data_IF_469165782609
#
_entry.id   IF_469165782609
#
_cell.length_a   1.000
_cell.length_b   1.000
_cell.length_c   1.000
_cell.angle_alpha   90.00
_cell.angle_beta   90.00
_cell.angle_gamma   90.00
#
_symmetry.space_group_name_H-M   'P 1'
#
loop_
_entity.id
_entity.type
_entity.pdbx_description
1 polymer ?
#
# COMPACT_ATOMS: atom_id res chain seq x y z
N UNK A 1 24.64 -7.31 -15.15
CA UNK A 1 25.07 -7.24 -13.36
C UNK A 1 23.39 -7.16 -12.97
N UNK A 2 23.07 -8.60 -13.09
CA UNK A 2 21.50 -9.39 -12.29
C UNK A 2 21.92 -10.61 -11.35
N UNK A 3 21.38 -10.68 -10.75
CA UNK A 3 21.35 -11.89 -9.48
C UNK A 3 21.53 -12.98 -9.42
N UNK A 4 22.77 -13.55 -9.18
CA UNK A 4 23.00 -15.19 -8.72
C UNK A 4 22.52 -15.43 -8.06
N UNK A 5 21.71 -16.39 -8.70
CA UNK A 5 20.21 -17.23 -7.79
C UNK A 5 21.04 -18.96 -7.80
N UNK A 6 21.96 -19.09 -6.47
CA UNK A 6 22.44 -20.22 -6.29
C UNK A 6 21.29 -21.33 -6.00
N UNK A 7 20.98 -21.76 -6.92
CA UNK A 7 20.27 -23.33 -6.98
C UNK A 7 21.33 -24.39 -5.68
N UNK A 8 20.91 -24.97 -4.76
CA UNK A 8 20.98 -25.61 -3.83
C UNK A 8 20.48 -27.28 -4.42
N UNK A 9 21.01 -28.25 -4.65
CA UNK A 9 20.93 -29.46 -5.07
C UNK A 9 20.45 -30.27 -3.80
N UNK A 10 19.28 -30.84 -3.62
CA UNK A 10 19.13 -32.07 -2.64
C UNK A 10 19.43 -33.17 -2.74
N UNK A 11 20.52 -33.58 -2.14
CA UNK A 11 20.91 -35.05 -1.80
C UNK A 11 20.28 -36.05 -0.91
N UNK A 12 19.69 -37.07 -1.34
CA UNK A 12 18.82 -37.38 -0.48
C UNK A 12 19.52 -38.65 -0.41
N UNK A 13 20.51 -39.02 1.10
CA UNK A 13 21.23 -40.24 1.30
C UNK A 13 20.42 -40.99 1.75
N UNK A 14 19.88 -42.17 1.27
CA UNK A 14 19.13 -43.72 1.97
C UNK A 14 20.70 -43.89 2.81
N UNK A 15 20.29 -44.45 3.93
CA UNK A 15 21.19 -45.13 4.49
C UNK A 15 20.56 -46.67 4.40
N UNK A 16 21.23 -47.63 3.73
CA UNK A 16 20.86 -49.13 3.96
C UNK A 16 21.57 -49.73 4.99
N UNK A 17 20.52 -50.07 5.77
CA UNK A 17 21.14 -50.86 6.91
C UNK A 17 21.14 -52.65 6.76
N UNK A 18 22.15 -52.83 5.71
CA UNK A 18 22.83 -54.22 6.25
C UNK A 18 22.59 -55.27 7.50
N UNK A 19 22.46 -56.27 7.83
CA UNK A 19 22.72 -57.00 8.79
C UNK A 19 23.64 -57.96 8.51
N UNK A 20 24.46 -57.66 9.52
CA UNK A 20 24.81 -59.08 10.17
C UNK A 20 25.58 -59.08 11.22
N UNK A 21 25.59 -60.03 12.80
CA UNK A 21 26.75 -59.87 13.44
C UNK A 21 25.87 -60.65 14.89
N UNK A 22 25.23 -61.66 14.07
CA UNK A 22 25.20 -62.80 15.66
C UNK A 22 26.12 -63.77 15.75
N UNK A 23 27.28 -63.31 17.10
CA UNK A 23 28.15 -64.21 17.87
C UNK A 23 27.46 -65.26 18.97
N UNK A 24 27.85 -66.22 18.11
CA UNK A 24 27.31 -67.36 19.17
C UNK A 24 28.65 -67.64 20.01
N UNK A 25 27.38 -67.32 21.28
CA UNK A 25 28.14 -67.21 22.47
C UNK A 25 28.13 -68.70 22.46
N UNK A 26 29.30 -70.11 23.21
CA UNK A 26 29.22 -71.16 23.31
C UNK A 26 29.14 -71.49 24.76
N UNK A 27 28.07 -71.58 24.82
CA UNK A 27 27.35 -72.48 26.13
C UNK A 27 27.89 -73.96 26.25
N UNK A 28 29.35 -74.37 27.09
CA UNK A 28 28.85 -75.66 27.25
C UNK A 28 28.25 -76.70 28.08
N UNK A 29 28.21 -77.73 28.07
CA UNK A 29 26.89 -78.89 28.18
C UNK A 29 27.29 -78.73 29.66
N UNK A 30 26.64 -78.59 30.68
CA UNK A 30 26.52 -79.51 31.90
C UNK A 30 25.21 -80.09 31.89
N UNK A 31 24.76 -81.33 31.87
CA UNK A 31 23.51 -82.33 31.78
C UNK A 31 23.00 -82.41 33.23
N UNK A 32 21.69 -81.72 33.44
CA UNK A 32 21.58 -81.77 34.65
C UNK A 32 20.32 -82.93 34.32
N UNK A 33 20.02 -84.04 35.02
CA UNK A 33 18.52 -84.81 34.38
C UNK A 33 17.22 -84.78 35.51
N UNK A 34 16.33 -84.05 34.79
CA UNK A 34 15.06 -83.64 35.67
C UNK A 34 14.23 -83.23 35.36
N UNK A 35 13.76 -83.83 33.54
CA UNK A 35 12.86 -83.10 33.13
C UNK A 35 11.44 -84.13 33.06
N UNK A 36 11.06 -84.28 34.73
CA UNK A 36 9.40 -84.25 34.89
C UNK A 36 8.57 -83.79 33.67
N UNK A 37 7.74 -84.82 33.28
CA UNK A 37 6.63 -84.60 32.42
C UNK A 37 5.77 -83.05 32.88
N UNK A 38 6.26 -81.78 32.23
CA UNK A 38 5.22 -80.71 32.02
C UNK A 38 4.49 -80.79 31.66
N UNK A 39 2.83 -81.02 32.72
CA UNK A 39 1.65 -80.91 31.71
C UNK A 39 1.33 -79.67 31.27
N UNK A 40 1.33 -79.28 29.83
CA UNK A 40 1.03 -78.02 29.06
C UNK A 40 -0.18 -77.84 29.72
N UNK A 41 -0.44 -77.30 30.84
CA UNK A 41 -2.07 -76.40 31.33
C UNK A 41 -1.70 -75.32 30.38
N UNK A 42 -3.34 -75.71 29.07
CA UNK A 42 -3.35 -74.63 28.61
C UNK A 42 -3.75 -73.55 29.49
N UNK A 43 -3.02 -72.31 30.25
CA UNK A 43 -3.18 -71.48 30.90
C UNK A 43 -3.68 -70.27 29.90
N UNK A 44 -4.81 -69.49 30.32
CA UNK A 44 -5.65 -68.69 29.50
C UNK A 44 -4.60 -67.37 28.64
N UNK A 45 -5.53 -67.64 27.62
CA UNK A 45 -4.58 -66.37 26.50
C UNK A 45 -4.03 -65.16 27.02
N UNK A 46 -4.38 -64.63 28.32
CA UNK A 46 -4.00 -63.72 29.63
C UNK A 46 -2.72 -63.66 30.02
N UNK A 47 -1.56 -63.69 29.46
CA UNK A 47 -0.28 -63.49 30.35
C UNK A 47 -0.23 -61.94 30.53
N UNK A 48 -1.12 -61.74 32.42
CA UNK A 48 -0.09 -60.40 32.53
C UNK A 48 1.18 -59.98 32.37
N UNK A 49 1.87 -60.17 31.09
CA UNK A 49 2.70 -59.83 31.18
C UNK A 49 3.18 -58.37 30.79
N UNK A 50 2.03 -57.62 30.27
CA UNK A 50 1.74 -56.37 29.77
C UNK A 50 1.39 -55.38 31.25
N UNK A 51 1.49 -56.05 32.38
CA UNK A 51 0.94 -55.32 33.56
C UNK A 51 2.23 -55.54 34.45
N UNK A 52 3.63 -56.56 34.12
CA UNK A 52 4.63 -56.75 34.69
C UNK A 52 6.03 -55.25 34.41
N UNK A 53 5.69 -54.49 35.42
CA UNK A 53 6.66 -53.62 34.91
C UNK A 53 7.90 -53.83 35.28
N UNK A 54 9.21 -53.58 34.37
CA UNK A 54 10.65 -53.43 34.81
C UNK A 54 10.77 -53.16 36.30
N UNK A 55 11.60 -53.48 37.02
CA UNK A 55 11.76 -53.04 38.44
C UNK A 55 12.92 -51.85 37.97
N UNK A 56 12.96 -50.31 38.45
CA UNK A 56 13.01 -49.34 38.53
C UNK A 56 14.87 -49.22 38.76
N UNK A 57 15.22 -48.95 37.56
CA UNK A 57 17.04 -49.14 37.36
C UNK A 57 17.48 -47.39 37.63
N UNK A 58 18.16 -46.84 37.73
CA UNK A 58 18.86 -45.59 37.80
C UNK A 58 19.60 -45.32 36.75
N UNK A 59 19.37 -44.35 35.90
CA UNK A 59 20.30 -44.18 34.46
C UNK A 59 21.74 -44.07 34.93
N UNK A 60 22.02 -44.05 36.19
CA UNK A 60 23.68 -44.07 36.49
C UNK A 60 23.58 -44.91 37.87
N UNK A 61 24.59 -45.23 38.16
CA UNK A 61 25.03 -45.83 39.62
C UNK A 61 26.42 -44.90 40.12
N UNK A 62 26.25 -44.36 40.82
CA UNK A 62 27.44 -43.91 41.67
C UNK A 62 27.96 -44.17 42.77
N UNK A 63 29.36 -44.44 42.94
CA UNK A 63 29.94 -44.83 43.86
C UNK A 63 29.47 -43.99 45.43
N UNK A 64 29.53 -44.96 46.44
CA UNK A 64 29.37 -44.25 47.97
C UNK A 64 30.84 -43.30 48.05
N UNK A 65 29.88 -41.60 48.21
CA UNK A 65 31.29 -40.66 48.56
C UNK A 65 31.67 -39.66 47.43
N UNK A 66 31.38 -40.16 46.19
CA UNK A 66 31.37 -39.43 45.02
C UNK A 66 30.49 -39.10 44.45
N UNK A 67 30.64 -37.76 43.67
CA UNK A 67 29.63 -36.89 43.03
C UNK A 67 30.10 -36.12 41.95
N UNK A 68 30.10 -36.84 40.85
CA UNK A 68 31.04 -36.38 39.62
C UNK A 68 30.25 -35.08 39.14
N UNK A 69 30.91 -34.51 38.24
CA UNK A 69 30.84 -33.04 37.49
C UNK A 69 29.67 -33.06 36.36
N UNK A 70 29.89 -34.00 36.14
CA UNK A 70 29.08 -34.48 34.49
C UNK A 70 27.80 -34.30 35.22
N UNK A 71 27.35 -35.73 35.78
CA UNK A 71 25.62 -35.24 36.12
C UNK A 71 25.00 -34.44 36.17
N UNK A 72 25.75 -33.26 37.04
CA UNK A 72 25.11 -31.90 37.04
C UNK A 72 24.79 -31.51 35.74
N UNK A 73 25.40 -31.62 35.02
CA UNK A 73 25.40 -30.86 33.36
C UNK A 73 25.05 -32.03 32.72
N UNK A 74 24.12 -33.54 32.63
CA UNK A 74 23.95 -34.56 31.80
C UNK A 74 22.68 -33.81 31.09
N UNK A 75 22.10 -32.91 31.60
CA UNK A 75 21.13 -32.02 30.69
C UNK A 75 21.42 -31.42 29.09
N UNK A 76 22.64 -30.91 29.22
CA UNK A 76 23.43 -30.37 28.01
C UNK A 76 23.58 -31.43 27.16
N UNK A 77 22.79 -31.41 25.69
CA UNK A 77 23.42 -32.19 24.56
C UNK A 77 23.38 -31.03 23.33
N UNK A 78 23.97 -32.15 22.19
CA UNK A 78 24.06 -31.36 21.06
C UNK A 78 22.77 -30.81 20.83
N UNK A 79 22.74 -29.00 19.96
CA UNK A 79 21.69 -28.06 20.01
C UNK A 79 20.84 -27.99 21.37
N UNK A 80 21.19 -28.87 22.16
CA UNK A 80 20.60 -28.10 23.57
C UNK A 80 21.45 -27.37 24.28
N UNK A 81 22.70 -26.86 23.91
CA UNK A 81 23.54 -26.13 25.04
C UNK A 81 24.66 -26.47 24.82
N UNK A 82 24.82 -27.20 23.95
CA UNK A 82 26.17 -27.73 22.87
C UNK A 82 26.19 -27.31 21.47
N UNK A 83 27.04 -26.65 20.82
CA UNK A 83 28.54 -26.38 21.55
C UNK A 83 28.71 -25.31 22.94
N UNK A 84 29.11 -25.44 23.56
CA UNK A 84 29.21 -24.31 24.98
C UNK A 84 29.42 -22.69 24.32
N UNK A 85 28.21 -21.96 24.67
CA UNK A 85 28.18 -20.72 24.59
C UNK A 85 29.16 -20.36 25.97
N UNK A 86 29.39 -18.82 26.09
CA UNK A 86 29.56 -18.34 27.14
C UNK A 86 29.17 -18.80 28.42
N UNK A 87 27.12 -18.57 28.36
CA UNK A 87 26.69 -18.68 29.21
C UNK A 87 26.78 -20.16 29.99
N UNK A 88 26.53 -21.10 29.07
CA UNK A 88 27.20 -22.40 29.71
C UNK A 88 28.19 -22.50 30.29
N UNK A 89 29.13 -22.10 29.81
CA UNK A 89 31.04 -21.94 30.54
C UNK A 89 30.94 -21.26 31.91
N UNK A 90 30.30 -20.30 31.82
CA UNK A 90 30.31 -19.63 32.94
C UNK A 90 28.92 -19.92 34.11
N UNK A 91 28.17 -20.90 33.57
CA UNK A 91 27.48 -21.67 34.59
C UNK A 91 28.11 -22.81 34.91
N UNK A 92 29.04 -23.83 34.13
CA UNK A 92 30.13 -24.52 34.79
C UNK A 92 30.92 -23.68 35.62
N UNK A 93 31.93 -22.58 35.47
CA UNK A 93 32.40 -22.47 36.48
C UNK A 93 31.97 -21.94 37.71
N UNK A 94 30.94 -21.45 37.67
CA UNK A 94 30.17 -21.52 38.75
C UNK A 94 30.14 -22.52 39.88
N UNK A 95 29.59 -23.46 39.29
CA UNK A 95 29.26 -24.58 39.71
C UNK A 95 30.24 -25.44 40.14
N UNK A 96 31.66 -25.00 39.83
CA UNK A 96 33.07 -24.90 40.39
C UNK A 96 33.31 -24.58 41.57
N UNK A 97 32.77 -23.51 41.47
CA UNK A 97 33.56 -22.80 42.61
C UNK A 97 32.64 -22.91 43.84
N UNK A 98 31.55 -22.80 43.21
CA UNK A 98 30.50 -23.34 44.39
C UNK A 98 30.90 -24.79 45.24
N UNK A 99 31.23 -25.82 44.36
CA UNK A 99 31.86 -27.19 45.48
C UNK A 99 33.29 -26.44 45.76
N UNK A 100 34.00 -25.60 45.24
CA UNK A 100 34.76 -25.18 45.84
C UNK A 100 34.91 -24.80 47.46
N UNK A 101 34.37 -23.28 47.26
CA UNK A 101 33.52 -22.99 48.69
C UNK A 101 33.02 -24.25 49.60
N UNK A 102 32.15 -25.04 49.08
CA UNK A 102 31.47 -26.08 50.15
C UNK A 102 32.82 -26.93 50.82
N UNK A 103 33.91 -27.03 50.03
CA UNK A 103 34.92 -28.10 50.59
C UNK A 103 35.78 -26.78 51.29
N UNK A 104 36.00 -25.57 51.32
CA UNK A 104 36.78 -24.86 52.14
C UNK A 104 35.91 -24.34 52.91
N UNK A 105 34.46 -24.53 53.33
CA UNK A 105 33.89 -24.41 55.02
C UNK A 105 34.57 -24.98 56.13
N UNK A 106 34.18 -24.13 56.94
CA UNK A 106 34.59 -24.63 58.29
C UNK A 106 33.63 -25.66 58.88
N UNK A 107 34.60 -27.45 59.44
CA UNK A 107 33.76 -28.51 60.45
C UNK A 107 32.73 -27.58 60.71
N UNK A 108 31.80 -28.73 61.25
CA UNK A 108 30.60 -28.35 62.33
C UNK A 108 30.65 -29.06 63.55
N UNK A 109 31.92 -28.97 64.02
CA UNK A 109 32.13 -29.61 65.45
C UNK A 109 32.50 -28.58 66.39
N UNK A 110 32.47 -27.35 66.39
CA UNK A 110 32.47 -26.30 68.01
C UNK A 110 31.30 -25.26 67.33
N UNK A 111 30.51 -24.76 68.00
CA UNK A 111 29.45 -23.69 67.82
C UNK A 111 30.52 -22.69 67.28
N UNK A 112 31.04 -22.23 67.64
CA UNK A 112 31.92 -21.08 66.79
C UNK A 112 32.45 -20.95 65.45
N UNK A 113 32.57 -22.43 65.17
CA UNK A 113 32.53 -23.09 63.96
C UNK A 113 31.45 -23.31 63.07
N UNK A 114 30.46 -23.28 63.53
CA UNK A 114 29.04 -23.36 63.35
C UNK A 114 29.00 -22.45 62.55
N UNK A 115 28.84 -21.56 63.71
CA UNK A 115 28.28 -19.81 62.93
C UNK A 115 28.86 -19.12 62.11
N UNK A 116 30.29 -19.36 62.16
CA UNK A 116 31.00 -18.88 60.93
C UNK A 116 30.62 -19.17 59.67
N UNK A 117 30.42 -21.06 59.44
CA UNK A 117 30.09 -21.75 58.47
C UNK A 117 28.87 -21.40 58.15
N UNK A 118 27.69 -21.18 58.94
CA UNK A 118 26.27 -20.23 58.97
C UNK A 118 26.59 -19.27 58.18
N UNK A 119 27.48 -17.68 58.56
CA UNK A 119 27.70 -16.85 58.00
C UNK A 119 27.85 -16.91 56.98
N UNK A 120 28.84 -17.83 56.66
CA UNK A 120 29.62 -17.88 54.70
C UNK A 120 28.46 -18.82 53.87
N UNK A 121 28.09 -19.52 54.32
CA UNK A 121 26.57 -19.98 53.63
C UNK A 121 26.15 -18.60 53.07
N UNK A 122 25.39 -17.86 54.10
CA UNK A 122 24.54 -16.98 53.61
C UNK A 122 24.74 -15.68 53.14
N UNK A 123 25.99 -15.34 52.83
CA UNK A 123 27.34 -14.51 52.23
C UNK A 123 26.91 -14.93 50.87
N UNK A 124 26.98 -16.65 50.44
CA UNK A 124 27.43 -17.00 49.53
C UNK A 124 26.11 -16.93 48.45
N UNK A 125 25.07 -17.36 49.65
CA UNK A 125 23.51 -17.53 48.91
C UNK A 125 23.09 -15.57 48.12
N UNK A 126 23.21 -14.88 49.24
CA UNK A 126 22.95 -13.45 49.21
C UNK A 126 23.96 -13.00 47.49
N UNK A 127 25.31 -13.54 47.13
CA UNK A 127 25.63 -13.04 46.26
C UNK A 127 25.27 -13.64 44.86
N UNK A 128 25.03 -15.04 44.79
CA UNK A 128 24.12 -15.89 44.21
C UNK A 128 22.68 -15.78 43.66
N UNK A 129 22.00 -15.26 44.54
CA UNK A 129 20.87 -14.31 44.40
C UNK A 129 20.90 -13.02 43.48
N UNK A 130 21.92 -11.85 44.16
CA UNK A 130 22.25 -10.37 43.49
C UNK A 130 22.54 -11.48 42.08
N UNK A 131 23.56 -12.30 41.85
CA UNK A 131 23.51 -12.62 40.34
C UNK A 131 22.40 -12.97 39.60
N UNK A 132 21.71 -14.05 40.13
CA UNK A 132 20.85 -14.30 39.22
C UNK A 132 19.40 -13.25 39.08
N UNK A 133 19.85 -12.30 40.11
CA UNK A 133 18.86 -11.07 39.71
C UNK A 133 18.72 -10.02 39.32
N UNK A 134 20.77 -10.01 38.77
CA UNK A 134 21.05 -9.11 37.67
C UNK A 134 21.11 -10.10 36.61
N UNK A 135 21.19 -10.78 36.07
CA UNK A 135 20.81 -11.74 34.92
C UNK A 135 19.20 -11.48 34.69
N UNK A 136 18.35 -11.48 35.62
CA UNK A 136 17.07 -11.40 35.47
C UNK A 136 16.79 -9.90 34.78
N UNK A 137 17.20 -8.87 35.63
CA UNK A 137 17.48 -7.91 35.28
C UNK A 137 17.70 -7.54 33.49
N UNK A 138 18.84 -7.81 32.99
CA UNK A 138 19.38 -7.54 31.80
C UNK A 138 18.65 -8.88 31.04
N UNK A 139 17.77 -9.23 31.22
CA UNK A 139 16.69 -9.80 30.20
C UNK A 139 15.58 -9.10 30.05
N UNK A 140 15.05 -8.64 31.26
CA UNK A 140 13.92 -7.90 31.26
C UNK A 140 13.98 -6.39 30.34
N UNK A 141 15.56 -5.82 30.49
CA UNK A 141 15.88 -5.13 30.08
C UNK A 141 15.64 -4.72 28.23
N UNK A 142 15.91 -6.02 28.07
CA UNK A 142 16.60 -6.37 26.63
C UNK A 142 14.78 -6.33 26.11
N UNK A 143 14.19 -7.61 27.19
CA UNK A 143 12.37 -7.40 26.89
C UNK A 143 12.18 -5.60 26.31
N UNK A 144 12.48 -5.61 27.55
CA UNK A 144 11.66 -3.55 27.67
C UNK A 144 12.07 -3.13 26.03
N UNK A 145 13.41 -3.13 25.94
CA UNK A 145 14.32 -2.32 24.30
C UNK A 145 13.01 -2.96 23.25
N UNK A 146 12.50 -4.18 23.11
CA UNK A 146 12.30 -4.55 22.39
C UNK A 146 10.68 -3.61 22.04
N UNK A 147 10.07 -3.70 22.95
CA UNK A 147 8.82 -3.14 23.32
C UNK A 147 8.68 -1.54 23.09
N UNK A 148 9.82 -1.22 23.53
CA UNK A 148 10.29 0.25 22.99
C UNK A 148 10.65 0.64 21.52
N UNK A 149 11.28 -0.22 20.75
CA UNK A 149 11.42 -0.19 19.81
C UNK A 149 9.95 -0.30 19.23
N UNK A 150 8.69 -1.69 19.30
CA UNK A 150 7.57 -1.62 18.89
C UNK A 150 6.43 -0.13 18.72
N UNK A 151 6.76 0.04 19.86
CA UNK A 151 6.00 1.42 20.37
C UNK A 151 6.36 2.60 19.57
N UNK A 152 8.17 2.75 19.34
CA UNK A 152 8.29 3.60 18.37
C UNK A 152 7.74 3.37 17.06
N UNK A 153 8.16 2.33 16.29
CA UNK A 153 7.50 1.70 14.70
C UNK A 153 6.19 1.96 14.88
N UNK A 154 4.94 1.85 15.71
CA UNK A 154 3.88 2.04 15.75
C UNK A 154 3.32 3.47 15.98
N UNK A 155 4.38 4.53 16.30
CA UNK A 155 4.28 5.80 16.34
C UNK A 155 4.25 6.35 15.15
N UNK A 156 5.18 5.97 14.69
CA UNK A 156 5.75 6.58 13.50
C UNK A 156 5.05 6.19 12.43
N UNK A 157 4.58 4.62 12.17
CA UNK A 157 3.13 4.35 11.22
C UNK A 157 2.25 5.63 11.57
N UNK A 158 1.85 6.22 12.64
CA UNK A 158 0.91 7.05 12.96
C UNK A 158 0.90 8.11 12.96
N UNK A 159 2.31 8.57 13.12
CA UNK A 159 2.47 10.20 12.37
C UNK A 159 2.57 10.35 10.53
N UNK A 160 2.91 9.05 10.17
CA UNK A 160 2.83 8.80 8.29
C UNK A 160 1.55 9.30 7.96
N UNK A 161 0.60 8.37 8.47
CA UNK A 161 -0.40 8.67 8.19
C UNK A 161 -1.14 10.04 8.62
N UNK A 162 -1.26 10.10 9.84
CA UNK A 162 -1.58 11.57 10.23
C UNK A 162 -0.92 12.65 8.66
N UNK A 163 0.35 12.42 8.82
CA UNK A 163 0.75 13.32 7.37
C UNK A 163 0.17 13.50 6.09
N UNK A 164 -0.41 11.80 5.95
CA UNK A 164 -0.74 11.90 4.27
C UNK A 164 -2.03 12.14 4.58
N UNK A 165 -2.65 12.57 5.89
CA UNK A 165 -4.03 13.07 5.50
C UNK A 165 -4.23 14.50 6.16
N UNK A 166 -2.88 15.31 6.59
CA UNK A 166 -3.24 16.74 6.42
C UNK A 166 -2.83 16.88 4.87
N UNK A 167 -1.72 16.29 4.25
CA UNK A 167 -1.49 16.32 2.69
C UNK A 167 -2.40 16.72 2.28
N UNK A 168 -2.72 15.62 1.95
CA UNK A 168 -4.66 14.97 1.06
C UNK A 168 -5.51 16.25 1.50
N UNK A 169 -5.76 16.85 2.58
CA UNK A 169 -6.41 18.03 3.17
C UNK A 169 -6.18 19.44 2.79
N UNK A 170 -4.22 19.53 3.06
CA UNK A 170 -3.86 20.91 1.93
C UNK A 170 -4.19 20.71 0.71
N UNK A 171 -4.22 19.61 -0.13
CA UNK A 171 -4.10 19.52 -1.46
C UNK A 171 -5.81 19.50 -1.83
N UNK A 172 -6.75 19.41 -0.92
CA UNK A 172 -8.06 19.75 -1.60
C UNK A 172 -8.34 21.04 -1.13
N UNK A 173 -7.66 21.56 0.13
CA UNK A 173 -7.87 23.28 -0.01
C UNK A 173 -7.02 23.99 -1.19
N UNK A 174 -6.07 24.01 -1.30
CA UNK A 174 -5.24 24.81 -2.48
C UNK A 174 -5.76 24.40 -3.56
N UNK A 175 -6.62 23.27 -4.24
CA UNK A 175 -7.60 22.91 -4.86
C UNK A 175 -8.57 23.89 -5.36
N UNK A 176 -9.21 24.02 -4.26
CA UNK A 176 -10.39 25.10 -3.97
C UNK A 176 -10.00 26.16 -4.60
N UNK A 177 -9.08 26.95 -3.73
CA UNK A 177 -8.33 28.28 -3.28
C UNK A 177 -7.74 29.14 -5.14
N UNK A 178 -7.20 27.72 -5.81
CA UNK A 178 -7.15 27.85 -7.33
C UNK A 178 -8.51 28.14 -8.00
N UNK A 179 -9.55 27.03 -7.62
CA UNK A 179 -10.95 27.02 -8.41
C UNK A 179 -11.58 28.57 -8.07
N UNK A 180 -11.25 28.98 -6.71
CA UNK A 180 -11.80 30.60 -6.53
C UNK A 180 -10.85 31.61 -7.25
N UNK A 181 -9.63 31.18 -7.52
CA UNK A 181 -8.97 32.44 -7.86
C UNK A 181 -9.19 32.56 -9.26
N UNK A 182 -9.67 31.94 -10.13
CA UNK A 182 -9.64 31.38 -11.44
C UNK A 182 -11.45 31.96 -12.12
N UNK A 183 -12.36 32.19 -10.68
CA UNK A 183 -13.77 32.73 -10.55
C UNK A 183 -13.67 34.24 -10.22
N UNK A 184 -12.69 34.71 -9.41
CA UNK A 184 -12.56 36.22 -9.32
C UNK A 184 -11.76 36.83 -10.50
N UNK A 185 -10.64 35.79 -11.07
CA UNK A 185 -10.31 36.91 -12.67
C UNK A 185 -11.27 36.85 -13.66
N UNK A 186 -12.16 35.57 -13.69
CA UNK A 186 -13.21 35.45 -14.83
C UNK A 186 -14.02 36.59 -14.64
N UNK A 187 -14.22 37.50 -13.33
CA UNK A 187 -15.30 38.36 -12.80
C UNK A 187 -14.59 39.39 -13.59
N UNK A 188 -13.43 39.36 -12.80
CA UNK A 188 -11.97 40.72 -12.69
C UNK A 188 -12.17 41.15 -14.39
N UNK A 189 -11.89 40.19 -15.38
CA UNK A 189 -11.74 40.13 -16.70
C UNK A 189 -13.26 40.55 -17.27
N UNK A 190 -14.17 40.18 -17.22
CA UNK A 190 -15.50 41.24 -17.45
C UNK A 190 -16.05 42.24 -16.89
N UNK A 191 -15.58 42.40 -15.63
CA UNK A 191 -15.43 43.77 -15.38
C UNK A 191 -14.76 44.73 -16.02
N UNK A 192 -13.41 44.88 -16.69
CA UNK A 192 -12.86 45.31 -17.00
C UNK A 192 -13.23 45.34 -18.82
N UNK A 193 -13.70 44.31 -19.70
CA UNK A 193 -14.10 43.99 -20.74
C UNK A 193 -15.23 45.00 -20.35
N UNK A 194 -16.52 44.81 -19.75
CA UNK A 194 -17.21 45.82 -19.75
C UNK A 194 -17.28 47.44 -19.40
N UNK A 195 -15.91 47.78 -18.69
CA UNK A 195 -15.31 49.42 -18.64
C UNK A 195 -14.60 49.54 -19.64
N UNK A 196 -14.18 49.12 -20.74
CA UNK A 196 -14.16 49.17 -21.60
C UNK A 196 -14.84 49.22 -22.73
N UNK A 197 -15.92 48.17 -22.84
CA UNK A 197 -16.76 48.79 -23.76
C UNK A 197 -17.86 49.63 -23.46
N UNK A 198 -18.07 50.09 -22.57
CA UNK A 198 -18.54 51.46 -22.16
C UNK A 198 -17.64 52.88 -22.22
N UNK A 199 -16.73 52.55 -22.36
CA UNK A 199 -15.49 53.88 -22.83
C UNK A 199 -15.89 54.12 -24.32
N UNK A 200 -15.76 52.71 -24.95
CA UNK A 200 -15.78 52.42 -26.27
C UNK A 200 -17.40 53.37 -26.77
N UNK A 201 -18.37 53.08 -26.39
CA UNK A 201 -19.73 53.82 -26.29
C UNK A 201 -19.57 55.16 -26.51
N UNK A 202 -19.14 55.22 -25.04
CA UNK A 202 -19.14 56.64 -25.06
C UNK A 202 -18.23 57.44 -25.83
N UNK A 203 -17.24 56.80 -25.89
CA UNK A 203 -16.44 57.54 -27.16
C UNK A 203 -17.38 57.28 -29.16
N UNK A 204 -17.93 56.57 -29.21
CA UNK A 204 -18.91 56.58 -29.86
C UNK A 204 -20.16 57.49 -29.92
N UNK A 205 -20.67 57.78 -29.24
CA UNK A 205 -21.32 59.04 -28.83
C UNK A 205 -20.74 60.27 -29.30
N UNK A 206 -19.05 60.50 -29.27
CA UNK A 206 -18.65 61.88 -29.44
C UNK A 206 -18.14 62.16 -30.41
N UNK A 207 -17.86 60.74 -31.35
CA UNK A 207 -17.19 60.71 -32.74
C UNK A 207 -18.17 59.49 -33.46
N UNK A 208 -19.53 59.87 -33.90
CA UNK A 208 -20.09 58.43 -34.42
C UNK A 208 -19.73 58.67 -36.28
N UNK A 209 -19.67 59.38 -36.95
CA UNK A 209 -19.32 59.40 -37.91
C UNK A 209 -18.13 58.33 -38.14
N UNK A 210 -16.81 58.71 -37.49
CA UNK A 210 -15.75 57.66 -37.41
C UNK A 210 -15.99 56.31 -36.92
N UNK A 211 -16.78 56.32 -35.62
CA UNK A 211 -17.10 54.69 -35.30
C UNK A 211 -17.99 54.14 -36.29
N UNK A 212 -18.58 54.76 -37.17
CA UNK A 212 -19.71 54.25 -38.13
C UNK A 212 -18.32 53.36 -39.65
N UNK A 213 -17.86 53.94 -39.84
CA UNK A 213 -16.78 53.76 -40.97
C UNK A 213 -15.50 52.58 -40.14
N UNK A 214 -15.22 52.95 -39.19
CA UNK A 214 -14.61 51.81 -38.67
C UNK A 214 -14.89 50.22 -38.19
N UNK A 215 -16.69 50.80 -37.67
CA UNK A 215 -17.28 49.18 -37.09
C UNK A 215 -17.35 48.71 -38.68
N UNK A 216 -17.91 49.17 -39.96
CA UNK A 216 -18.48 48.83 -41.15
C UNK A 216 -17.23 48.08 -41.54
N UNK A 217 -15.83 48.42 -41.53
CA UNK A 217 -14.77 48.15 -42.66
C UNK A 217 -14.43 47.00 -41.25
N UNK A 218 -13.99 46.96 -40.45
CA UNK A 218 -13.43 46.09 -39.40
C UNK A 218 -13.97 44.89 -39.47
N UNK A 219 -15.33 44.96 -38.95
CA UNK A 219 -16.11 43.46 -39.04
C UNK A 219 -16.49 42.81 -40.01
N UNK A 220 -16.12 41.85 -39.74
CA UNK A 220 -16.32 40.63 -41.37
C UNK A 220 -17.92 40.40 -40.71
N UNK A 221 -18.43 40.72 -40.16
CA UNK A 221 -20.33 40.46 -39.59
C UNK A 221 -20.51 41.77 -39.79
N UNK A 222 -20.08 42.94 -40.42
CA UNK A 222 -20.95 43.80 -40.56
C UNK A 222 -21.67 43.76 -42.25
N UNK A 223 -22.86 44.40 -41.99
CA UNK A 223 -23.67 44.53 -43.69
C UNK A 223 -22.64 44.48 -44.93
N UNK A 224 -21.69 45.07 -45.07
CA UNK A 224 -21.03 45.85 -45.96
C UNK A 224 -20.30 43.97 -46.26
N UNK A 225 -20.07 42.84 -45.31
CA UNK A 225 -19.18 41.78 -45.67
C UNK A 225 -19.76 40.47 -45.68
N UNK A 226 -20.59 40.31 -44.71
CA UNK A 226 -21.64 39.28 -44.40
C UNK A 226 -22.81 39.46 -43.55
N UNK A 227 -23.84 40.02 -43.98
CA UNK A 227 -25.05 40.16 -43.56
C UNK A 227 -25.41 39.37 -42.50
N UNK A 228 -25.92 39.29 -41.24
CA UNK A 228 -26.46 38.36 -40.60
C UNK A 228 -27.92 37.96 -41.30
N UNK A 229 -27.88 36.55 -41.32
CA UNK A 229 -29.32 35.78 -41.59
C UNK A 229 -30.68 36.25 -40.55
N UNK A 230 -30.31 36.10 -39.39
CA UNK A 230 -31.00 36.75 -38.42
C UNK A 230 -32.03 38.25 -38.72
N UNK A 231 -31.08 39.01 -39.09
CA UNK A 231 -31.98 40.17 -40.09
C UNK A 231 -32.98 39.86 -41.10
N UNK A 232 -33.56 38.67 -41.72
CA UNK A 232 -34.28 38.50 -42.42
C UNK A 232 -33.31 39.10 -44.42
N UNK A 233 -32.75 39.73 -43.84
CA UNK A 233 -31.94 40.67 -45.05
C UNK A 233 -31.10 40.07 -45.62
N UNK A 234 -31.11 38.67 -46.78
CA UNK A 234 -30.43 38.54 -48.07
C UNK A 234 -30.46 39.65 -48.72
N UNK A 235 -29.03 40.30 -48.86
CA UNK A 235 -28.65 41.25 -50.20
C UNK A 235 -29.18 40.41 -51.16
N UNK A 236 -29.90 40.84 -52.07
CA UNK A 236 -30.19 40.76 -53.48
C UNK A 236 -28.53 40.82 -54.18
N UNK A 237 -28.20 40.00 -54.64
CA UNK A 237 -27.01 39.82 -55.33
C UNK A 237 -27.10 41.19 -56.21
N UNK A 238 -26.01 42.30 -55.75
CA UNK A 238 -26.38 43.78 -56.11
C UNK A 238 -25.95 43.29 -57.67
N UNK A 239 -25.35 42.23 -58.33
CA UNK A 239 -24.87 41.55 -59.95
C UNK A 239 -26.16 40.76 -60.32
N UNK A 240 -27.39 40.28 -59.70
CA UNK A 240 -28.18 40.20 -60.38
C UNK A 240 -29.33 40.96 -61.04
N UNK A 241 -29.19 42.01 -60.05
CA UNK A 241 -30.04 43.18 -60.85
C UNK A 241 -29.29 44.17 -62.15
N UNK A 242 -27.91 43.62 -61.78
CA UNK A 242 -26.80 44.25 -62.80
C UNK A 242 -27.26 43.03 -64.16
N UNK A 243 -28.53 43.10 -64.74
CA UNK A 243 -28.81 43.04 -65.85
C UNK A 243 -28.42 43.78 -67.01
N UNK A 244 -26.97 43.74 -67.34
CA UNK A 244 -26.18 44.25 -68.83
C UNK A 244 -27.15 44.05 -69.78
N UNK A 245 -28.64 44.64 -70.02
CA UNK A 245 -29.14 43.96 -71.21
C UNK A 245 -27.82 44.45 -72.28
N UNK A 246 -27.62 43.02 -73.04
CA UNK A 246 -27.05 43.13 -74.15
C UNK A 246 -27.16 43.63 -75.36
N UNK A 247 -28.12 44.57 -75.62
CA UNK A 247 -29.11 45.39 -76.93
C UNK A 247 -27.72 45.75 -78.01
N UNK A 248 -26.53 46.31 -77.58
CA UNK A 248 -25.56 46.81 -77.97
C UNK A 248 -24.53 45.44 -78.42
N UNK A 249 -24.57 44.67 -77.72
CA UNK A 249 -23.47 43.40 -78.12
C UNK A 249 -24.34 42.12 -79.30
N UNK A 250 -25.45 42.22 -79.61
CA UNK A 250 -26.07 41.59 -80.41
C UNK A 250 -26.35 42.17 -81.84
N UNK A 251 -24.81 41.77 -82.04
CA UNK A 251 -24.86 42.47 -83.91
C UNK A 251 -24.82 41.38 -84.55
N UNK A 252 -26.21 41.59 -85.36
CA UNK A 252 -26.63 40.73 -86.66
C UNK A 252 -25.60 41.02 -87.77
N UNK A 253 -24.91 40.50 -88.38
CA UNK A 253 -24.56 40.36 -89.89
C UNK A 253 -24.39 41.99 -90.51
N UNK A 254 -25.31 43.07 -89.87
CA UNK A 254 -25.84 44.25 -90.74
C UNK A 254 -25.71 45.55 -90.20
N UNK A 255 -24.71 45.16 -89.33
CA UNK A 255 -24.32 46.54 -87.99
C UNK A 255 -23.11 46.96 -87.61
N UNK A 256 -22.23 47.66 -88.97
CA UNK A 256 -20.38 47.26 -88.95
C UNK A 256 -20.74 48.85 -88.21
N UNK A 257 -21.79 49.63 -88.44
CA UNK A 257 -21.82 51.10 -88.26
C UNK A 257 -21.59 51.52 -86.78
N UNK A 258 -22.25 50.55 -86.19
CA UNK A 258 -22.50 50.77 -84.36
C UNK A 258 -21.07 50.65 -83.69
N UNK A 259 -20.58 49.84 -84.32
CA UNK A 259 -18.80 49.28 -83.21
C UNK A 259 -18.56 50.27 -83.54
N UNK A 260 -18.33 51.07 -84.80
CA UNK A 260 -17.06 52.36 -85.05
C UNK A 260 -17.39 53.62 -83.93
N UNK A 261 -19.07 53.57 -84.07
CA UNK A 261 -18.90 54.40 -83.26
C UNK A 261 -18.45 54.24 -81.45
N UNK A 262 -18.97 53.10 -81.36
CA UNK A 262 -18.33 52.56 -79.89
C UNK A 262 -16.78 53.09 -79.39
N UNK A 263 -16.18 52.41 -80.88
CA UNK A 263 -14.58 52.51 -81.05
C UNK A 263 -14.10 54.01 -81.04
N UNK A 264 -15.05 54.87 -81.34
CA UNK A 264 -14.58 56.47 -81.40
C UNK A 264 -15.06 57.20 -80.38
N UNK A 265 -15.84 56.44 -79.81
CA UNK A 265 -15.85 57.21 -78.12
C UNK A 265 -15.12 56.54 -76.94
N UNK A 266 -14.54 55.06 -76.99
CA UNK A 266 -13.69 54.63 -76.21
C UNK A 266 -12.52 55.50 -76.49
N UNK A 267 -12.18 55.39 -77.94
CA UNK A 267 -10.90 56.10 -78.23
C UNK A 267 -10.74 57.70 -78.00
N UNK A 268 -11.65 58.61 -77.65
CA UNK A 268 -12.21 59.71 -76.92
C UNK A 268 -12.21 59.98 -75.59
N UNK A 269 -12.10 58.96 -74.98
CA UNK A 269 -12.44 58.77 -73.59
C UNK A 269 -11.26 58.15 -72.71
N UNK A 270 -10.60 57.67 -73.48
CA UNK A 270 -9.13 56.90 -72.98
C UNK A 270 -8.05 58.04 -73.39
N UNK A 271 -8.23 59.29 -74.00
CA UNK A 271 -7.55 60.74 -74.38
C UNK A 271 -7.43 61.29 -73.15
N UNK A 272 -8.68 61.08 -71.97
CA UNK A 272 -8.83 61.82 -71.09
C UNK A 272 -8.37 61.66 -70.00
N UNK A 273 -8.24 60.84 -69.25
CA UNK A 273 -7.73 59.66 -68.08
C UNK A 273 -6.24 59.01 -67.93
N UNK A 274 -5.41 59.45 -68.45
CA UNK A 274 -4.19 58.77 -67.95
C UNK A 274 -3.42 60.11 -67.06
N UNK A 275 -3.44 59.88 -66.17
CA UNK A 275 -2.69 60.57 -64.92
C UNK A 275 -1.42 59.75 -64.85
N UNK A 276 -0.32 59.93 -65.19
CA UNK A 276 0.91 59.03 -65.49
C UNK A 276 1.23 59.09 -63.60
N UNK A 277 1.24 57.76 -63.19
CA UNK A 277 2.16 57.96 -61.94
C UNK A 277 1.74 57.16 -60.66
N UNK A 278 0.13 57.06 -60.73
CA UNK A 278 -0.37 56.26 -59.92
C UNK A 278 -0.11 54.66 -59.71
N UNK A 279 0.14 54.22 -60.82
CA UNK A 279 0.30 52.70 -60.66
C UNK A 279 1.24 52.32 -60.40
N UNK A 280 2.72 53.02 -60.45
CA UNK A 280 3.82 53.03 -60.29
C UNK A 280 3.89 52.70 -58.33
N UNK A 281 2.93 54.06 -57.78
CA UNK A 281 3.21 53.88 -56.37
C UNK A 281 2.34 53.07 -55.47
N UNK A 282 1.00 52.55 -56.46
CA UNK A 282 0.59 51.33 -55.91
C UNK A 282 1.31 50.08 -55.44
N UNK A 283 1.76 49.92 -56.95
CA UNK A 283 3.17 48.66 -57.02
C UNK A 283 3.96 48.47 -56.26
N UNK A 284 4.56 50.17 -55.66
CA UNK A 284 5.53 49.98 -54.54
C UNK A 284 4.92 50.12 -53.50
N UNK A 285 3.99 50.17 -52.67
CA UNK A 285 2.90 49.85 -51.71
C UNK A 285 2.28 48.80 -51.68
N UNK A 286 2.00 48.00 -52.47
CA UNK A 286 1.71 46.64 -52.50
C UNK A 286 2.87 45.78 -52.55
N UNK A 287 4.24 46.17 -52.80
CA UNK A 287 5.34 45.13 -52.90
C UNK A 287 5.56 45.83 -51.19
N UNK A 288 5.77 46.81 -50.88
CA UNK A 288 6.22 46.43 -48.76
C UNK A 288 4.78 46.18 -48.23
N UNK A 289 3.93 45.84 -48.55
CA UNK A 289 3.08 44.99 -47.41
C UNK A 289 2.92 43.58 -47.84
N UNK A 290 3.13 43.41 -48.99
CA UNK A 290 3.75 41.56 -49.05
C UNK A 290 5.11 41.25 -48.71
N UNK A 291 6.09 42.41 -48.34
CA UNK A 291 7.16 42.11 -47.97
C UNK A 291 7.06 42.11 -45.95
N UNK A 292 6.11 42.94 -45.45
CA UNK A 292 6.01 43.05 -44.20
C UNK A 292 4.77 41.52 -43.54
N UNK A 293 4.27 41.31 -44.75
CA UNK A 293 3.50 40.28 -44.45
C UNK A 293 4.14 39.14 -44.63
N UNK A 294 5.39 39.06 -45.08
CA UNK A 294 6.44 37.65 -44.73
C UNK A 294 7.30 37.67 -43.53
N UNK A 295 7.34 39.20 -43.60
CA UNK A 295 7.92 38.98 -42.09
C UNK A 295 7.33 38.24 -40.93
N UNK A 296 5.97 39.21 -40.98
CA UNK A 296 5.29 38.64 -39.68
C UNK A 296 4.70 36.95 -39.78
N UNK A 297 4.63 36.64 -41.57
CA UNK A 297 4.78 34.75 -41.28
C UNK A 297 5.96 34.58 -41.20
N UNK A 298 7.43 34.79 -41.22
CA UNK A 298 8.45 34.34 -40.71
C UNK A 298 8.64 34.42 -38.93
N UNK A 299 8.25 35.34 -38.78
CA UNK A 299 8.14 35.53 -36.81
C UNK A 299 7.14 34.19 -36.53
N UNK A 300 5.60 34.23 -36.99
CA UNK A 300 4.97 32.91 -36.71
C UNK A 300 5.75 32.07 -36.71
N UNK A 301 6.22 31.39 -37.79
CA UNK A 301 7.00 30.40 -37.94
C UNK A 301 8.32 30.39 -37.24
N UNK A 302 9.26 30.93 -36.77
CA UNK A 302 10.22 31.07 -35.59
C UNK A 302 9.16 30.47 -34.58
N UNK A 303 8.46 31.16 -34.12
CA UNK A 303 7.74 30.95 -32.98
C UNK A 303 7.25 29.06 -33.12
N UNK A 304 7.10 28.56 -34.20
CA UNK A 304 6.27 27.27 -34.04
C UNK A 304 7.67 26.62 -34.23
N UNK A 305 8.58 27.00 -34.69
CA UNK A 305 10.37 25.88 -35.57
C UNK A 305 11.06 25.96 -33.67
N UNK A 306 10.66 26.65 -32.76
CA UNK A 306 11.17 26.58 -31.60
C UNK A 306 10.35 25.46 -30.77
N UNK A 307 9.47 25.20 -31.18
CA UNK A 307 8.32 24.14 -30.54
C UNK A 307 8.68 22.94 -31.37
N UNK A 308 8.85 22.86 -32.59
CA UNK A 308 9.00 22.15 -33.37
C UNK A 308 10.20 21.25 -33.28
N UNK A 309 11.37 21.80 -32.76
CA UNK A 309 12.71 21.21 -32.14
C UNK A 309 12.76 20.97 -30.65
N UNK A 310 11.80 21.43 -29.84
CA UNK A 310 11.97 20.82 -28.72
C UNK A 310 11.18 19.50 -28.68
N UNK A 311 9.82 19.59 -29.48
CA UNK A 311 8.79 18.44 -30.04
C UNK A 311 9.61 17.21 -31.07
N UNK A 312 10.95 17.82 -31.68
CA UNK A 312 12.14 16.56 -32.39
C UNK A 312 13.09 15.96 -31.55
N UNK A 313 13.26 16.96 -30.57
CA UNK A 313 14.48 16.77 -29.44
C UNK A 313 13.82 15.52 -28.62
N UNK A 314 12.54 16.17 -28.02
CA UNK A 314 12.00 14.92 -27.28
C UNK A 314 11.32 13.33 -28.40
N UNK A 315 11.08 13.78 -29.58
CA UNK A 315 11.12 12.40 -30.22
C UNK A 315 12.16 11.85 -30.17
N UNK A 316 13.73 12.57 -30.86
CA UNK A 316 15.15 12.12 -30.75
C UNK A 316 15.07 11.09 -29.74
N UNK A 317 14.96 11.73 -28.46
CA UNK A 317 15.57 11.16 -26.99
C UNK A 317 14.14 9.97 -26.81
N UNK A 318 13.25 9.70 -27.71
CA UNK A 318 12.11 8.89 -26.96
C UNK A 318 11.74 7.89 -28.47
N UNK A 319 12.72 7.67 -29.44
CA UNK A 319 12.61 6.98 -30.48
C UNK A 319 13.94 6.02 -31.16
N UNK A 320 14.12 5.00 -30.37
CA UNK A 320 15.27 4.08 -30.96
C UNK A 320 14.63 3.10 -30.58
N UNK A 321 13.47 2.26 -31.25
CA UNK A 321 13.30 0.74 -31.36
C UNK A 321 11.99 0.82 -32.37
N UNK A 322 12.67 0.57 -33.51
CA UNK A 322 11.49 -0.43 -34.37
C UNK A 322 12.08 0.07 -35.89
N UNK A 323 12.44 -1.06 -36.71
CA UNK A 323 12.50 -1.34 -38.04
C UNK A 323 10.95 -1.56 -39.27
N UNK A 324 11.95 -0.66 -40.19
CA UNK A 324 11.34 -0.44 -41.52
C UNK A 324 9.81 -1.54 -41.74
N UNK A 325 9.02 -0.92 -42.80
CA UNK A 325 8.71 -1.20 -43.91
C UNK A 325 8.48 0.18 -44.80
N UNK A 326 8.98 0.47 -46.02
CA UNK A 326 8.34 1.72 -46.65
C UNK A 326 7.26 1.28 -47.71
N UNK A 327 6.40 2.39 -48.12
CA UNK A 327 6.39 2.64 -49.38
C UNK A 327 5.72 4.17 -49.50
N UNK A 328 6.57 5.07 -50.68
CA UNK A 328 5.89 6.18 -51.16
C UNK A 328 4.23 6.35 -51.62
N UNK A 329 3.89 7.45 -51.01
CA UNK A 329 2.77 7.92 -51.41
C UNK A 329 2.31 9.29 -51.07
N UNK A 330 2.28 10.29 -51.83
CA UNK A 330 1.47 11.68 -51.05
C UNK A 330 0.28 11.60 -50.89
N UNK A 331 -0.58 11.58 -49.78
CA UNK A 331 -1.79 12.03 -49.58
C UNK A 331 -2.39 13.40 -49.91
N UNK A 332 -3.37 13.09 -51.18
CA UNK A 332 -4.22 14.14 -51.18
C UNK A 332 -5.31 14.20 -49.98
N UNK A 333 -5.17 15.64 -49.48
CA UNK A 333 -6.16 16.26 -48.34
C UNK A 333 -7.82 15.35 -48.35
N UNK A 334 -7.64 14.11 -48.15
CA UNK A 334 -9.35 14.33 -47.67
C UNK A 334 -9.79 14.23 -46.48
N UNK A 335 -11.19 14.95 -46.54
CA UNK A 335 -12.05 15.52 -45.38
C UNK A 335 -11.88 14.45 -44.49
N UNK A 336 -11.53 14.83 -43.03
CA UNK A 336 -11.73 14.08 -42.38
C UNK A 336 -13.27 13.66 -41.69
N UNK A 337 -13.45 12.92 -42.31
CA UNK A 337 -14.86 12.02 -41.64
C UNK A 337 -14.15 11.25 -40.66
N UNK A 338 -15.15 12.24 -39.69
CA UNK A 338 -14.46 11.01 -38.36
C UNK A 338 -14.97 9.86 -38.29
N UNK A 339 -13.98 8.58 -38.17
CA UNK A 339 -13.58 7.68 -38.07
C UNK A 339 -14.63 7.05 -37.32
N UNK A 340 -15.95 6.76 -37.10
CA UNK A 340 -16.96 5.55 -36.66
C UNK A 340 -15.64 4.96 -36.06
N UNK A 341 -15.55 4.50 -34.86
CA UNK A 341 -14.96 3.88 -34.19
C UNK A 341 -16.01 2.27 -34.09
N UNK A 342 -15.50 1.64 -35.69
CA UNK A 342 -16.08 0.64 -35.92
C UNK A 342 -15.73 -0.56 -34.15
N UNK A 343 -16.77 -0.85 -33.44
CA UNK A 343 -16.97 -1.56 -32.48
C UNK A 343 -15.71 -2.82 -32.73
N UNK A 344 -14.67 -3.11 -31.87
CA UNK A 344 -13.75 -4.09 -31.99
C UNK A 344 -14.80 -5.87 -31.84
N UNK A 345 -14.62 -5.95 -32.56
CA UNK A 345 -15.11 -7.90 -33.00
C UNK A 345 -15.06 -8.34 -31.61
N UNK A 346 -16.27 -8.71 -31.27
CA UNK A 346 -16.80 -9.27 -29.95
C UNK A 346 -15.87 -10.48 -29.83
N UNK A 347 -15.26 -10.57 -28.67
CA UNK A 347 -14.23 -11.64 -28.55
C UNK A 347 -15.04 -12.87 -28.33
N UNK A 348 -14.92 -13.46 -29.28
CA UNK A 348 -15.42 -15.01 -29.50
C UNK A 348 -14.45 -16.08 -28.50
N UNK A 349 -15.00 -16.40 -27.44
CA UNK A 349 -14.88 -17.55 -26.56
C UNK A 349 -14.75 -18.84 -27.33
N UNK A 350 -13.82 -19.21 -27.27
CA UNK A 350 -13.44 -20.90 -27.96
C UNK A 350 -14.24 -22.00 -26.88
N UNK A 351 -14.95 -22.31 -28.63
CA UNK A 351 -16.05 -23.91 -28.04
C UNK A 351 -15.43 -24.59 -27.17
N UNK A 352 -15.41 -24.51 -25.74
CA UNK A 352 -14.88 -25.66 -25.08
C UNK A 352 -16.04 -27.10 -25.00
N UNK A 353 -15.47 -28.64 -25.33
CA UNK A 353 -16.04 -29.52 -25.00
C UNK A 353 -16.67 -29.69 -23.60
N UNK A 354 -18.09 -30.24 -24.20
CA UNK A 354 -18.92 -29.84 -22.92
C UNK A 354 -18.51 -30.81 -21.40
N UNK A 355 -17.64 -31.63 -21.29
CA UNK A 355 -16.87 -32.52 -20.33
C UNK A 355 -15.86 -31.22 -19.83
N UNK A 356 -14.87 -30.31 -20.37
CA UNK A 356 -14.38 -29.71 -19.98
C UNK A 356 -15.02 -28.05 -19.36
N UNK A 357 -16.10 -27.92 -19.72
CA UNK A 357 -17.27 -26.61 -19.21
C UNK A 357 -17.73 -27.74 -17.71
N UNK A 358 -17.82 -28.58 -17.92
CA UNK A 358 -18.42 -29.62 -16.63
C UNK A 358 -16.93 -29.65 -15.43
N UNK A 359 -15.93 -29.76 -15.72
CA UNK A 359 -14.55 -29.30 -15.16
C UNK A 359 -14.37 -27.86 -14.86
N UNK A 360 -14.76 -27.19 -15.76
CA UNK A 360 -14.54 -25.36 -15.13
C UNK A 360 -15.73 -25.23 -14.02
N UNK A 361 -16.64 -25.84 -14.09
CA UNK A 361 -18.15 -25.13 -13.41
C UNK A 361 -17.62 -26.27 -11.69
N UNK A 362 -17.30 -27.21 -11.92
CA UNK A 362 -16.67 -27.76 -10.99
C UNK A 362 -15.57 -26.93 -10.04
N UNK A 363 -14.66 -26.41 -11.09
CA UNK A 363 -13.08 -25.96 -10.38
C UNK A 363 -13.76 -24.62 -9.77
N UNK A 364 -14.34 -23.71 -10.20
CA UNK A 364 -15.43 -22.68 -10.11
C UNK A 364 -15.86 -22.86 -8.61
N UNK A 365 -17.02 -24.13 -8.66
CA UNK A 365 -17.58 -24.51 -7.25
C UNK A 365 -16.41 -24.32 -6.42
N UNK A 366 -15.77 -25.02 -6.26
CA UNK A 366 -14.34 -25.54 -5.29
C UNK A 366 -13.70 -24.33 -5.08
N UNK A 367 -13.27 -23.36 -5.82
CA UNK A 367 -12.42 -21.79 -5.71
C UNK A 367 -13.67 -21.01 -4.71
N UNK A 368 -14.74 -21.06 -5.67
CA UNK A 368 -16.14 -20.37 -4.57
C UNK A 368 -16.02 -20.86 -3.06
N UNK A 369 -15.95 -22.07 -2.70
CA UNK A 369 -16.13 -22.78 -1.40
C UNK A 369 -14.93 -22.75 -0.90
N UNK A 370 -13.92 -22.87 -0.84
CA UNK A 370 -12.32 -22.22 -0.31
C UNK A 370 -12.65 -21.00 -0.22
N UNK A 371 -12.60 -19.91 -0.72
CA UNK A 371 -12.73 -18.58 -0.65
C UNK A 371 -13.85 -18.60 0.26
N UNK A 372 -15.16 -18.91 0.44
CA UNK A 372 -16.08 -18.65 1.69
C UNK A 372 -15.58 -19.27 2.68
N UNK A 373 -14.75 -20.51 2.82
CA UNK A 373 -14.44 -20.34 4.12
C UNK A 373 -13.15 -19.51 4.94
N UNK A 374 -12.21 -19.49 3.92
CA UNK A 374 -11.12 -18.69 3.90
C UNK A 374 -11.54 -17.64 4.57
N UNK A 375 -13.11 -16.80 4.00
CA UNK A 375 -13.68 -15.27 5.05
C UNK A 375 -14.39 -15.79 5.88
N UNK A 376 -14.58 -17.17 5.83
CA UNK A 376 -15.52 -17.37 7.44
C UNK A 376 -14.58 -17.91 8.53
N UNK A 377 -13.24 -18.63 8.19
CA UNK A 377 -12.54 -18.71 9.50
C UNK A 377 -11.67 -17.25 9.30
N UNK A 378 -11.46 -16.59 8.92
CA UNK A 378 -10.74 -14.75 9.10
C UNK A 378 -11.63 -14.03 10.01
N UNK A 379 -13.11 -14.33 9.63
CA UNK A 379 -14.19 -13.68 10.09
C UNK A 379 -14.20 -14.23 11.43
N UNK A 380 -14.21 -15.60 12.16
CA UNK A 380 -14.42 -16.43 13.03
C UNK A 380 -12.94 -15.61 14.11
N UNK A 381 -11.83 -16.31 13.30
CA UNK A 381 -10.61 -15.84 13.89
C UNK A 381 -10.82 -14.12 14.66
N UNK A 382 -11.15 -13.33 13.47
CA UNK A 382 -11.11 -11.72 14.01
C UNK A 382 -12.34 -11.54 14.91
N UNK A 383 -13.11 -12.71 15.03
CA UNK A 383 -14.13 -12.21 16.24
C UNK A 383 -13.89 -12.49 17.71
N UNK A 384 -13.19 -14.29 17.87
CA UNK A 384 -12.39 -14.35 18.61
C UNK A 384 -11.40 -13.46 19.02
N UNK A 385 -10.37 -12.80 18.15
CA UNK A 385 -9.59 -12.17 18.72
C UNK A 385 -10.17 -10.86 19.54
N UNK A 386 -11.61 -10.53 19.37
CA UNK A 386 -12.18 -9.40 19.86
C UNK A 386 -13.60 -9.75 20.67
N UNK A 387 -13.94 -10.77 20.82
CA UNK A 387 -14.97 -11.51 21.93
C UNK A 387 -14.82 -10.48 22.84
N UNK A 388 -13.54 -10.74 23.25
CA UNK A 388 -13.50 -9.29 25.07
C UNK A 388 -13.60 -7.82 25.26
N UNK A 389 -13.53 -7.45 23.38
CA UNK A 389 -14.16 -6.08 23.54
C UNK A 389 -15.69 -6.10 23.59
N UNK A 390 -15.91 -7.36 22.16
CA UNK A 390 -17.33 -7.43 22.26
C UNK A 390 -18.05 -6.89 23.38
N UNK A 391 -17.72 -7.59 24.51
CA UNK A 391 -18.06 -8.64 25.56
C UNK A 391 -18.51 -7.22 26.59
N UNK A 392 -17.12 -6.65 26.22
CA UNK A 392 -17.09 -5.17 27.32
C UNK A 392 -18.41 -4.23 26.79
N UNK A 393 -18.01 -4.31 25.51
CA UNK A 393 -19.07 -3.28 24.48
C UNK A 393 -20.44 -3.23 25.36
N UNK A 394 -20.94 -4.60 25.11
CA UNK A 394 -21.88 -5.12 25.60
C UNK A 394 -22.38 -5.13 26.72
N UNK A 395 -21.42 -5.03 27.90
CA UNK A 395 -21.64 -4.95 29.33
C UNK A 395 -21.78 -3.14 29.02
N UNK A 396 -20.92 -2.62 29.31
CA UNK A 396 -20.66 -1.32 28.69
C UNK A 396 -22.29 -0.94 28.57
N UNK A 397 -22.97 -1.22 27.09
CA UNK A 397 -24.14 -0.98 26.61
C UNK A 397 -25.45 -1.45 28.04
N UNK A 398 -25.60 -2.52 28.22
CA UNK A 398 -25.93 -2.84 29.20
C UNK A 398 -26.15 -2.00 30.68
N UNK A 399 -25.22 -1.46 31.32
CA UNK A 399 -25.25 -1.26 32.30
C UNK A 399 -25.76 0.53 32.06
N UNK A 400 -24.97 1.33 30.40
CA UNK A 400 -25.79 2.33 29.90
C UNK A 400 -27.38 2.47 30.19
N UNK A 401 -27.83 1.22 29.41
CA UNK A 401 -29.56 0.98 29.89
C UNK A 401 -30.30 0.72 30.56
N UNK A 402 -29.12 0.50 32.10
CA UNK A 402 -29.53 -0.02 33.39
C UNK A 402 -30.49 1.38 33.95
N UNK A 403 -31.49 2.02 34.34
CA UNK A 403 -31.67 3.15 35.03
C UNK A 403 -30.70 3.63 36.23
N UNK A 404 -30.54 4.80 36.64
CA UNK A 404 -29.66 5.27 37.25
C UNK A 404 -29.83 4.76 39.02
N UNK A 405 -30.97 4.50 39.24
CA UNK A 405 -31.56 3.84 40.54
C UNK A 405 -30.84 2.46 40.83
N UNK A 406 -30.90 1.73 39.62
CA UNK A 406 -30.66 0.13 39.98
C UNK A 406 -29.21 0.07 39.90
N UNK A 407 -28.43 0.74 39.33
CA UNK A 407 -26.71 1.19 39.15
C UNK A 407 -26.76 1.62 40.60
N UNK A 408 -27.61 2.47 41.15
CA UNK A 408 -27.02 3.15 42.81
C UNK A 408 -27.38 1.61 43.92
N UNK A 409 -28.11 1.10 43.56
CA UNK A 409 -28.47 0.23 44.32
C UNK A 409 -27.77 -1.04 44.08
N UNK A 410 -27.22 -1.45 43.08
CA UNK A 410 -25.56 -2.32 43.06
C UNK A 410 -24.48 -1.85 43.58
N UNK A 411 -24.15 -0.31 43.43
CA UNK A 411 -22.89 -0.01 44.07
C UNK A 411 -22.82 -0.25 45.23
N UNK A 412 -24.30 -0.06 46.12
CA UNK A 412 -24.30 0.32 47.40
C UNK A 412 -24.34 -1.32 47.99
N UNK A 413 -24.93 -2.18 46.97
CA UNK A 413 -24.66 -3.56 47.50
C UNK A 413 -23.18 -4.19 47.42
N UNK A 414 -22.64 -3.61 46.38
CA UNK A 414 -21.18 -4.02 46.44
C UNK A 414 -20.58 -3.43 47.36
N UNK A 415 -20.61 -2.27 48.00
CA UNK A 415 -20.25 -1.82 49.19
C UNK A 415 -20.16 -2.49 50.06
N UNK A 416 -21.73 -3.02 50.80
CA UNK A 416 -22.13 -3.91 51.46
C UNK A 416 -21.79 -4.89 51.97
N UNK A 417 -21.46 -5.42 50.63
CA UNK A 417 -20.97 -7.07 51.12
C UNK A 417 -18.96 -6.90 51.13
N UNK A 418 -18.57 -5.92 50.59
CA UNK A 418 -16.86 -5.82 50.64
C UNK A 418 -17.12 -5.25 52.01
N UNK A 419 -18.02 -4.33 52.47
CA UNK A 419 -17.76 -3.76 54.38
C UNK A 419 -18.17 -5.44 54.87
N UNK A 420 -18.93 -6.51 54.71
CA UNK A 420 -19.52 -7.28 55.54
C UNK A 420 -18.27 -8.57 55.27
N UNK A 421 -17.84 -8.58 54.16
CA UNK A 421 -15.97 -9.45 54.09
C UNK A 421 -15.19 -9.03 54.98
N UNK A 422 -15.18 -7.95 55.09
CA UNK A 422 -13.82 -7.19 56.04
C UNK A 422 -14.10 -7.79 57.54
N UNK A 423 -15.37 -7.34 57.79
CA UNK A 423 -15.63 -7.66 59.36
C UNK A 423 -15.78 -8.99 60.19
N UNK A 424 -16.46 -9.84 58.61
CA UNK A 424 -15.86 -10.95 59.01
C UNK A 424 -14.62 -11.74 59.07
N UNK A 425 -13.98 -11.45 58.26
CA UNK A 425 -12.52 -11.66 58.36
C UNK A 425 -11.54 -10.98 59.58
N UNK A 426 -12.19 -9.61 59.93
CA UNK A 426 -12.08 -9.51 60.86
C UNK A 426 -12.43 -10.17 62.50
N UNK A 427 -13.32 -10.66 62.45
CA UNK A 427 -14.31 -11.80 63.78
C UNK A 427 -13.37 -13.11 63.44
N UNK A 428 -13.13 -13.83 62.23
CA UNK A 428 -12.22 -14.37 62.21
C UNK A 428 -10.71 -14.21 62.87
N UNK A 429 -10.50 -13.48 62.68
CA UNK A 429 -8.74 -12.93 63.06
C UNK A 429 -8.50 -12.59 64.48
N UNK A 430 -10.21 -12.51 65.31
CA UNK A 430 -10.40 -12.17 66.62
C UNK A 430 -10.26 -13.47 66.95
N UNK A 431 -11.15 -14.23 66.41
CA UNK A 431 -11.41 -15.64 67.05
C UNK A 431 -10.15 -16.48 66.83
N UNK A 432 -9.34 -16.30 65.91
CA UNK A 432 -7.92 -17.09 65.96
C UNK A 432 -7.26 -16.08 66.54
N UNK A 433 -7.06 -15.41 67.01
CA UNK A 433 -6.33 -14.78 68.19
C UNK A 433 -6.18 -15.23 69.76
N UNK A 434 -7.85 -14.96 70.01
CA UNK A 434 -8.35 -15.96 71.25
C UNK A 434 -7.92 -17.17 71.77
N UNK A 435 -8.05 -18.03 70.48
CA UNK A 435 -8.15 -18.83 70.24
C UNK A 435 -6.36 -19.76 70.74
N UNK A 436 -5.76 -19.24 69.73
CA UNK A 436 -4.37 -18.93 70.35
C UNK A 436 -3.84 -18.68 71.75
N UNK A 437 -4.09 -17.52 72.35
CA UNK A 437 -4.12 -17.02 73.13
C UNK A 437 -4.41 -18.30 74.36
N UNK A 438 -5.70 -18.75 74.59
CA UNK A 438 -6.32 -19.94 75.68
C UNK A 438 -5.16 -20.99 75.34
N UNK A 439 -4.71 -21.46 74.16
CA UNK A 439 -4.00 -22.63 73.61
C UNK A 439 -2.43 -22.46 74.22
N UNK A 440 -2.09 -20.99 74.58
CA UNK A 440 -0.62 -20.39 74.87
C UNK A 440 -0.86 -20.29 76.53
N UNK A 441 -2.11 -19.87 77.24
CA UNK A 441 -2.42 -20.33 78.73
C UNK A 441 -2.40 -21.62 79.26
N UNK A 442 -2.83 -22.56 78.42
CA UNK A 442 -2.81 -24.26 78.55
C UNK A 442 -1.18 -25.07 78.52
N UNK A 443 -0.44 -24.11 77.95
CA UNK A 443 1.07 -24.57 77.53
C UNK A 443 1.73 -24.14 78.98
N UNK A 444 1.41 -22.99 79.78
CA UNK A 444 1.88 -22.98 81.01
C UNK A 444 1.50 -23.34 82.41
#
# INVERSE_FOLDING_TARGET
MGPVTRRRAWCVVRFDLKANGDSKFRSENSSDPGRGQSTIGIQSVYSERETQTVPYSPTCVVPAGHSPEELTIAHLCWEKGLPATQLEISIVQRMRQKRKIEKLLPPSTDEYSFQARASLMKEQEFREWADRERRIKELHDRRLELVRLAIKKRRELFRNMEEDVLERTRMRLSQKEAVQAIKTDAKRIKALRRMWQQRVALDSRINPQRWKAVSHSSKRASDMFAPRSMKGYIPGDPYASLQIDAPALQVSKFEYRRLDKISQFIKRADTRTMLPGVDAALEATATRLRQEAALEQAERDRGNTQGLEAATAIFQLTGSQSHTVGDAGVPLKKYHIRNIRERPETPRVEEVLPEDEAVQVAAILLQRMLRGQTYQQRMFAGKQMRLDLINFLRASEQLNDAPVEDQQAQAIGETTEEAAEVLMASMQGQAIAETLDELAKELR
#
